data_IF_198150527541
#
_entry.id   IF_198150527541
#
_cell.length_a   1.000
_cell.length_b   1.000
_cell.length_c   1.000
_cell.angle_alpha   90.00
_cell.angle_beta   90.00
_cell.angle_gamma   90.00
#
_symmetry.space_group_name_H-M   'P 1'
#
loop_
_entity.id
_entity.type
_entity.pdbx_description
1 polymer ?
#
# COMPACT_ATOMS: atom_id res chain seq x y z
N UNK A 1 12.63 32.05 27.82
CA UNK A 1 11.44 32.10 26.72
C UNK A 1 11.20 31.34 25.67
N UNK A 2 11.20 30.32 25.66
CA UNK A 2 11.78 29.80 24.26
C UNK A 2 10.48 29.49 23.45
N UNK A 3 10.06 30.18 22.53
CA UNK A 3 9.06 30.05 21.43
C UNK A 3 8.94 28.83 20.84
N UNK A 4 7.83 27.98 21.28
CA UNK A 4 7.83 26.63 20.54
C UNK A 4 7.36 26.54 19.14
N UNK A 5 8.04 26.33 18.02
CA UNK A 5 7.90 26.57 16.42
C UNK A 5 6.02 26.12 16.65
N UNK A 6 4.70 26.38 16.29
CA UNK A 6 3.60 25.83 15.18
C UNK A 6 4.40 25.07 14.42
N UNK A 7 3.08 23.66 14.89
CA UNK A 7 3.15 22.60 13.75
C UNK A 7 2.57 22.82 12.63
N UNK A 8 2.54 23.85 11.80
CA UNK A 8 1.81 24.04 10.54
C UNK A 8 2.71 23.78 9.28
N UNK A 9 3.92 23.42 9.69
CA UNK A 9 4.45 23.32 8.33
C UNK A 9 4.40 22.30 7.64
N UNK A 10 3.54 22.01 6.29
CA UNK A 10 3.78 20.75 5.54
C UNK A 10 2.45 20.56 4.98
N UNK A 11 0.84 20.53 5.29
CA UNK A 11 0.25 20.85 4.49
C UNK A 11 -0.02 21.56 3.49
N UNK A 12 -0.72 21.23 2.44
CA UNK A 12 -0.38 21.97 0.66
C UNK A 12 -1.47 23.46 1.30
N UNK A 13 -1.19 24.24 1.21
CA UNK A 13 -1.56 25.54 0.94
C UNK A 13 -2.86 25.08 -0.11
N UNK A 14 -3.75 25.70 1.01
CA UNK A 14 -5.55 25.22 -0.06
C UNK A 14 -5.38 26.38 -1.09
N UNK A 15 -5.06 26.04 -2.45
CA UNK A 15 -5.44 26.50 -3.56
C UNK A 15 -6.95 26.86 -3.39
N UNK A 16 -7.29 28.10 -3.95
CA UNK A 16 -8.68 28.72 -3.72
C UNK A 16 -9.71 27.75 -3.54
N UNK A 17 -11.16 28.49 -3.76
CA UNK A 17 -12.06 27.47 -3.25
C UNK A 17 -12.60 26.60 -3.96
N UNK A 18 -12.18 25.43 -3.93
CA UNK A 18 -12.69 24.29 -4.72
C UNK A 18 -14.14 24.18 -6.18
N UNK A 19 -13.67 24.37 -6.87
CA UNK A 19 -14.50 24.50 -7.88
C UNK A 19 -15.24 23.23 -7.85
N UNK A 20 -16.78 22.84 -9.13
CA UNK A 20 -17.43 21.60 -9.27
C UNK A 20 -16.43 20.80 -9.87
N UNK A 21 -16.04 21.61 -11.07
CA UNK A 21 -14.89 20.60 -11.99
C UNK A 21 -13.50 20.42 -11.44
N UNK A 22 -12.99 21.04 -10.48
CA UNK A 22 -11.83 21.06 -9.92
C UNK A 22 -11.95 19.51 -9.08
N UNK A 23 -12.97 19.24 -8.17
CA UNK A 23 -13.69 18.29 -7.86
C UNK A 23 -13.75 17.01 -8.17
N UNK A 24 -14.61 17.19 -9.69
CA UNK A 24 -14.53 16.16 -10.60
C UNK A 24 -13.41 15.44 -11.07
N UNK A 25 -12.46 16.72 -11.55
CA UNK A 25 -11.25 16.37 -11.83
C UNK A 25 -10.22 15.51 -10.68
N UNK A 26 -10.28 15.88 -9.72
CA UNK A 26 -9.53 15.16 -8.72
C UNK A 26 -9.98 13.63 -8.50
N UNK A 27 -11.41 13.55 -8.11
CA UNK A 27 -12.15 12.73 -7.85
C UNK A 27 -11.54 11.68 -9.47
N UNK A 28 -11.34 12.03 -10.36
CA UNK A 28 -11.36 10.63 -11.89
C UNK A 28 -9.82 10.64 -11.46
N UNK A 29 -8.82 11.26 -11.22
CA UNK A 29 -7.95 11.15 -10.97
C UNK A 29 -7.37 10.46 -9.19
N UNK A 30 -8.02 10.08 -8.60
CA UNK A 30 -7.83 9.85 -7.16
C UNK A 30 -7.47 8.58 -7.08
N UNK A 31 -7.65 7.30 -7.93
CA UNK A 31 -6.87 6.34 -8.44
C UNK A 31 -6.23 5.61 -9.64
N UNK A 32 -5.91 6.45 -9.92
CA UNK A 32 -5.64 6.10 -11.27
C UNK A 32 -4.20 6.80 -10.95
N UNK A 33 -3.23 6.10 -11.32
CA UNK A 33 -1.84 6.27 -11.39
C UNK A 33 -1.30 6.09 -12.92
N UNK A 34 0.23 6.16 -13.44
CA UNK A 34 0.99 6.70 -14.63
C UNK A 34 0.65 5.01 -15.13
N UNK A 35 1.18 4.06 -14.70
CA UNK A 35 1.03 2.65 -14.82
C UNK A 35 0.08 1.92 -14.04
N UNK A 36 -0.95 2.06 -13.28
CA UNK A 36 -1.36 1.09 -12.13
C UNK A 36 -3.08 2.20 -12.18
N UNK A 37 -4.04 1.53 -12.14
CA UNK A 37 -5.26 1.71 -11.77
C UNK A 37 -5.72 1.11 -10.48
N UNK A 38 -6.12 1.67 -9.35
CA UNK A 38 -6.93 0.95 -8.60
C UNK A 38 -8.25 0.74 -8.63
N UNK A 39 -8.49 0.04 -7.99
CA UNK A 39 -10.36 -0.60 -8.00
C UNK A 39 -10.85 -1.12 -6.86
N UNK A 40 -12.22 -0.97 -6.80
CA UNK A 40 -12.98 -2.18 -5.79
C UNK A 40 -12.49 -3.29 -6.58
N UNK A 41 -12.39 -4.84 -5.82
CA UNK A 41 -12.00 -5.70 -5.94
C UNK A 41 -13.69 -6.42 -6.07
N UNK A 42 -13.42 -7.26 -7.13
CA UNK A 42 -15.04 -8.06 -7.71
C UNK A 42 -14.10 -9.89 -7.59
N UNK A 43 -15.74 -10.01 -7.28
CA UNK A 43 -15.37 -11.50 -7.33
C UNK A 43 -14.88 -12.38 -8.71
N UNK A 44 -14.75 -11.95 -9.74
CA UNK A 44 -13.60 -12.28 -10.80
C UNK A 44 -12.54 -12.08 -10.87
N UNK A 45 -12.06 -11.53 -9.35
CA UNK A 45 -10.48 -11.12 -8.97
C UNK A 45 -10.37 -12.29 -8.09
N UNK A 46 -10.93 -13.15 -7.55
CA UNK A 46 -10.64 -13.67 -6.50
C UNK A 46 -9.76 -15.40 -6.31
N UNK A 47 -10.30 -15.67 -7.62
CA UNK A 47 -9.62 -16.71 -8.01
C UNK A 47 -8.08 -16.77 -9.02
N UNK A 48 -7.80 -15.70 -9.34
CA UNK A 48 -6.20 -15.34 -8.99
C UNK A 48 -5.67 -14.85 -8.14
N UNK A 49 -6.35 -14.01 -7.38
CA UNK A 49 -5.25 -13.30 -6.18
C UNK A 49 -5.32 -14.39 -5.55
N UNK A 50 -6.35 -15.81 -4.98
CA UNK A 50 -5.86 -16.89 -4.48
C UNK A 50 -5.02 -17.58 -4.77
N UNK A 51 -5.02 -17.72 -6.31
CA UNK A 51 -3.79 -18.41 -7.44
C UNK A 51 -2.32 -17.78 -6.81
N UNK A 52 -2.35 -16.59 -7.14
CA UNK A 52 -1.22 -16.06 -6.33
C UNK A 52 -1.01 -16.08 -5.00
N UNK A 53 -1.82 -15.61 -4.04
CA UNK A 53 -0.88 -15.84 -2.68
C UNK A 53 -1.15 -17.47 -2.23
N UNK A 54 -1.39 -18.63 -2.71
CA UNK A 54 -0.96 -20.12 -2.40
C UNK A 54 0.06 -20.52 -3.30
N UNK A 55 0.88 -19.54 -4.42
CA UNK A 55 2.02 -20.00 -5.26
C UNK A 55 3.31 -19.62 -4.37
N UNK A 56 3.67 -20.93 -3.46
CA UNK A 56 5.11 -20.85 -2.37
C UNK A 56 5.81 -19.63 -3.24
N UNK A 57 6.15 -19.43 -3.77
CA UNK A 57 7.72 -18.13 -4.37
C UNK A 57 6.99 -16.84 -3.99
N UNK A 58 5.38 -16.81 -4.36
CA UNK A 58 4.49 -15.32 -3.18
C UNK A 58 4.54 -15.69 -2.17
N UNK A 59 4.18 -17.02 -1.32
CA UNK A 59 3.67 -16.83 -0.11
C UNK A 59 5.08 -16.97 0.90
N UNK A 60 6.11 -17.46 0.18
CA UNK A 60 7.25 -17.20 1.06
C UNK A 60 8.27 -15.66 1.20
N UNK A 61 7.05 -14.67 0.56
CA UNK A 61 7.65 -13.17 0.41
C UNK A 61 6.56 -12.30 1.63
N UNK A 62 5.08 -12.88 1.84
CA UNK A 62 4.65 -12.13 2.90
C UNK A 62 4.10 -13.25 4.02
N UNK A 63 4.13 -14.48 3.64
CA UNK A 63 3.91 -15.08 4.99
C UNK A 63 4.91 -15.96 5.78
N UNK A 64 4.82 -16.12 6.74
CA UNK A 64 5.60 -17.01 8.08
C UNK A 64 5.83 -18.33 7.34
N UNK A 65 5.03 -19.11 6.98
CA UNK A 65 4.94 -20.31 7.06
C UNK A 65 3.71 -20.43 5.07
N UNK A 66 4.85 -20.92 4.63
CA UNK A 66 4.39 -21.33 3.51
C UNK A 66 3.58 -22.51 3.14
N UNK A 67 1.89 -22.03 3.33
CA UNK A 67 1.19 -23.70 3.29
C UNK A 67 0.46 -23.39 2.12
N UNK A 68 0.57 -24.72 1.29
CA UNK A 68 -0.40 -25.44 -0.09
C UNK A 68 -1.84 -24.83 0.93
N UNK A 69 -2.54 -24.60 0.37
CA UNK A 69 -4.14 -24.60 0.64
C UNK A 69 -5.09 -25.68 -0.31
N UNK A 70 -6.04 -26.01 0.16
CA UNK A 70 -7.48 -25.94 -1.23
C UNK A 70 -7.80 -25.04 -1.62
N UNK A 71 -8.09 -25.24 -3.32
CA UNK A 71 -8.76 -23.59 -3.48
C UNK A 71 -10.19 -23.57 -3.10
N UNK A 72 -10.92 -21.92 -2.89
CA UNK A 72 -11.31 -21.11 -2.16
C UNK A 72 -11.12 -21.01 -0.91
N UNK A 73 -9.88 -21.31 -0.17
CA UNK A 73 -9.90 -21.01 1.11
C UNK A 73 -9.14 -19.47 1.69
N UNK A 74 -8.80 -19.16 0.32
CA UNK A 74 -8.27 -17.71 0.78
C UNK A 74 -8.97 -16.47 0.37
N UNK A 75 -9.77 -17.30 -0.60
CA UNK A 75 -11.22 -15.73 -1.23
C UNK A 75 -12.08 -14.82 -0.14
N UNK A 76 -12.54 -15.90 0.60
CA UNK A 76 -13.21 -14.81 1.57
C UNK A 76 -12.01 -14.10 2.39
N UNK A 77 -10.83 -14.57 2.80
CA UNK A 77 -9.83 -13.43 3.17
C UNK A 77 -9.57 -12.02 2.11
N UNK A 78 -9.77 -11.99 0.93
CA UNK A 78 -9.54 -11.37 -0.21
C UNK A 78 -10.93 -10.38 -0.25
N UNK A 79 -12.18 -10.85 0.05
CA UNK A 79 -13.34 -10.64 0.76
C UNK A 79 -13.16 -9.46 1.92
N UNK A 80 -12.95 -9.85 2.83
CA UNK A 80 -12.75 -9.32 3.98
C UNK A 80 -12.38 -8.05 4.08
N UNK A 81 -10.59 -8.32 3.68
CA UNK A 81 -9.96 -7.20 3.07
C UNK A 81 -10.43 -6.28 2.37
N UNK A 82 -11.51 -5.93 1.29
CA UNK A 82 -11.59 -5.43 0.29
C UNK A 82 -13.13 -5.17 0.46
N UNK A 83 -13.71 -5.57 1.98
CA UNK A 83 -15.42 -4.94 2.12
C UNK A 83 -15.17 -3.72 2.47
N UNK A 84 -13.88 -2.69 2.77
CA UNK A 84 -13.74 -1.52 2.37
C UNK A 84 -15.01 -0.64 3.57
N UNK A 85 -15.35 -0.98 4.70
CA UNK A 85 -16.24 -1.79 5.61
C UNK A 85 -15.23 -0.15 6.52
N UNK A 86 -15.63 0.83 6.89
CA UNK A 86 -15.24 1.26 7.99
C UNK A 86 -14.07 2.11 7.86
N UNK A 87 -12.29 1.81 8.29
CA UNK A 87 -10.93 2.50 7.87
C UNK A 87 -10.12 1.92 6.98
N UNK A 88 -10.73 0.49 7.56
CA UNK A 88 -9.54 -0.23 5.99
C UNK A 88 -9.92 -0.63 4.55
N UNK A 89 -9.12 -0.48 3.83
CA UNK A 89 -8.93 0.01 2.41
C UNK A 89 -8.41 -1.60 1.79
N UNK A 90 -9.08 -2.31 0.96
CA UNK A 90 -8.38 -3.08 0.12
C UNK A 90 -9.00 -3.00 -1.54
N UNK A 91 -8.48 -2.88 -2.35
CA UNK A 91 -8.19 -2.63 -3.74
C UNK A 91 -7.34 -3.68 -4.81
N UNK A 92 -8.14 -3.56 -6.07
CA UNK A 92 -7.21 -4.63 -6.86
C UNK A 92 -6.57 -3.70 -7.89
N UNK A 93 -5.35 -4.05 -7.84
CA UNK A 93 -4.40 -3.05 -8.75
C UNK A 93 -4.75 -3.80 -9.99
N UNK A 94 -4.75 -2.96 -11.26
CA UNK A 94 -5.37 -2.90 -12.37
C UNK A 94 -3.87 -2.23 -13.49
N UNK A 95 -3.32 -3.53 -14.31
CA UNK A 95 -2.44 -2.44 -15.63
C UNK A 95 -3.07 -1.83 -16.10
N UNK A 96 -2.89 -0.47 -15.96
CA UNK A 96 -3.27 0.64 -17.07
C UNK A 96 -3.60 -0.20 -18.54
N UNK A 97 -1.96 -0.56 -19.16
CA UNK A 97 -1.90 -0.72 -20.56
C UNK A 97 -2.20 -2.39 -21.12
N UNK A 98 -2.77 -3.09 -20.32
CA UNK A 98 -3.89 -3.50 -20.72
C UNK A 98 -4.76 -3.83 -20.05
N UNK A 99 -5.11 -3.49 -19.09
CA UNK A 99 -6.64 -3.68 -18.19
C UNK A 99 -6.56 -5.02 -17.63
N UNK A 100 -5.38 -5.59 -17.62
CA UNK A 100 -5.35 -7.06 -16.66
C UNK A 100 -5.36 -7.01 -15.21
N UNK A 101 -5.66 -7.70 -14.35
CA UNK A 101 -5.71 -7.77 -12.72
C UNK A 101 -4.19 -8.02 -12.35
N UNK A 102 -3.08 -6.93 -11.80
CA UNK A 102 -1.38 -7.36 -11.33
C UNK A 102 -1.33 -7.41 -10.21
N UNK A 103 -2.68 -7.46 -9.18
CA UNK A 103 -2.18 -7.41 -7.62
C UNK A 103 -3.18 -6.99 -7.10
N UNK A 104 -3.02 -6.87 -5.59
CA UNK A 104 -3.75 -6.57 -4.54
C UNK A 104 -3.01 -5.37 -3.30
N UNK A 105 -3.79 -4.30 -2.94
CA UNK A 105 -2.99 -3.37 -2.06
C UNK A 105 -4.02 -3.31 -0.81
N UNK A 106 -3.59 -3.35 0.35
CA UNK A 106 -4.43 -2.73 1.39
C UNK A 106 -4.01 -1.84 2.03
N UNK A 107 -4.72 -1.22 2.84
CA UNK A 107 -4.76 -0.68 4.22
C UNK A 107 -5.43 -1.13 5.23
N UNK A 108 -4.87 -1.85 6.30
CA UNK A 108 -5.70 -2.60 7.53
C UNK A 108 -4.47 -2.14 8.59
N UNK A 109 -5.95 -2.62 9.89
CA UNK A 109 -5.98 -2.23 11.21
C UNK A 109 -5.28 -0.56 11.37
N UNK A 110 -6.50 -0.21 10.46
CA UNK A 110 -6.22 1.03 10.39
C UNK A 110 -6.85 1.94 12.03
N UNK A 111 -6.98 3.40 12.54
CA UNK A 111 -6.88 3.47 14.40
C UNK A 111 -7.65 5.14 13.77
N UNK A 112 -8.48 5.16 13.92
CA UNK A 112 -8.65 6.49 13.90
C UNK A 112 -7.95 7.88 15.04
N UNK A 113 -7.83 7.08 16.40
CA UNK A 113 -7.28 7.83 16.90
C UNK A 113 -5.64 7.80 16.89
N UNK A 114 -5.32 7.13 16.38
CA UNK A 114 -3.68 7.13 15.93
C UNK A 114 -3.43 7.71 14.43
N UNK A 115 -4.57 7.52 13.83
CA UNK A 115 -4.87 7.93 12.05
C UNK A 115 -3.74 7.14 11.47
N UNK A 116 -3.29 6.21 11.84
CA UNK A 116 -2.26 5.32 10.87
C UNK A 116 -2.68 4.01 10.58
N UNK A 117 -2.47 3.50 9.68
CA UNK A 117 -3.06 2.32 9.12
C UNK A 117 -1.59 1.17 8.74
N UNK A 118 -1.74 0.07 8.44
CA UNK A 118 -0.81 -0.92 7.91
C UNK A 118 -1.23 -0.98 6.76
N UNK A 119 -0.01 -1.35 5.47
CA UNK A 119 0.15 -1.20 4.22
C UNK A 119 0.36 -2.76 3.79
N UNK A 120 -0.29 -3.25 3.20
CA UNK A 120 0.14 -5.04 2.62
C UNK A 120 -0.35 -4.50 0.87
N UNK A 121 0.97 -5.38 -0.03
CA UNK A 121 0.87 -5.11 -1.54
C UNK A 121 0.80 -6.44 -1.50
N UNK A 122 0.38 -7.35 -2.29
CA UNK A 122 0.39 -8.49 -3.35
C UNK A 122 0.76 -8.29 -4.56
N UNK A 123 1.88 -8.55 -5.65
CA UNK A 123 1.63 -8.53 -7.12
C UNK A 123 1.70 -10.01 -8.10
N UNK A 124 1.06 -10.04 -8.81
CA UNK A 124 1.34 -11.87 -9.67
C UNK A 124 2.31 -11.66 -9.74
N UNK A 125 3.26 -12.66 -10.81
CA UNK A 125 4.50 -13.27 -10.86
C UNK A 125 4.65 -12.62 -12.06
N UNK A 126 3.60 -12.09 -13.05
CA UNK A 126 4.78 -11.86 -14.38
C UNK A 126 4.06 -9.60 -14.22
N UNK A 127 3.71 -9.52 -13.28
CA UNK A 127 3.36 -7.71 -12.85
C UNK A 127 4.71 -7.52 -12.26
N UNK A 128 5.59 -8.23 -11.35
CA UNK A 128 6.81 -7.77 -10.83
C UNK A 128 7.93 -7.03 -11.62
N UNK A 129 8.50 -5.95 -11.00
CA UNK A 129 9.51 -5.48 -11.88
C UNK A 129 9.73 -4.50 -12.76
N UNK A 130 8.08 -4.28 -12.94
CA UNK A 130 7.79 -2.94 -14.05
C UNK A 130 7.65 -2.03 -13.51
N UNK A 131 7.26 -1.40 -12.23
CA UNK A 131 7.18 -0.30 -11.74
C UNK A 131 5.65 -0.32 -10.82
N UNK A 132 4.96 -1.36 -11.21
CA UNK A 132 3.51 -1.06 -11.16
C UNK A 132 3.61 -1.02 -9.44
N UNK A 133 4.19 -1.76 -9.19
CA UNK A 133 4.28 -1.56 -6.89
C UNK A 133 4.59 -0.24 -6.75
N UNK A 134 5.54 0.41 -7.11
CA UNK A 134 6.13 1.51 -6.58
C UNK A 134 4.81 2.63 -7.30
N UNK A 135 4.04 2.45 -8.49
CA UNK A 135 3.16 3.19 -8.31
C UNK A 135 1.66 2.83 -7.73
N UNK A 136 1.34 1.32 -7.40
CA UNK A 136 -0.17 1.32 -6.64
C UNK A 136 0.56 1.92 -5.24
N UNK A 137 1.47 1.73 -4.50
CA UNK A 137 1.81 2.13 -3.14
C UNK A 137 1.60 3.49 -3.23
N UNK A 138 2.15 4.28 -4.24
CA UNK A 138 2.27 5.35 -4.38
C UNK A 138 1.10 6.26 -4.31
N UNK A 139 0.00 5.62 -4.93
CA UNK A 139 -1.17 5.95 -4.96
C UNK A 139 -2.40 5.66 -3.76
N UNK A 140 -1.81 4.34 -3.01
CA UNK A 140 -2.63 4.14 -1.73
C UNK A 140 -1.91 5.19 -0.84
N UNK A 141 -0.68 5.47 -0.56
CA UNK A 141 -0.34 6.31 0.25
C UNK A 141 -1.21 8.35 0.08
N UNK A 142 -1.05 8.53 -1.32
CA UNK A 142 -1.58 9.49 -1.63
C UNK A 142 -3.55 9.54 -1.06
N UNK A 143 -3.94 8.09 -1.40
CA UNK A 143 -5.58 8.07 -0.83
C UNK A 143 -5.51 7.94 0.59
N UNK A 144 -4.65 7.73 1.08
CA UNK A 144 -4.21 6.99 2.83
C UNK A 144 -4.17 8.64 3.67
N UNK A 145 -3.28 9.83 2.87
CA UNK A 145 -3.16 10.87 3.42
C UNK A 145 -3.87 12.20 2.94
N UNK A 146 -4.62 11.88 1.79
CA UNK A 146 -5.52 13.12 1.32
C UNK A 146 -6.93 12.54 1.75
N UNK A 147 -7.22 11.68 1.48
CA UNK A 147 -8.53 10.77 1.73
C UNK A 147 -9.30 10.61 3.09
N UNK A 148 -8.19 9.33 3.74
CA UNK A 148 -8.36 8.81 4.87
C UNK A 148 -8.17 9.66 6.35
N UNK A 149 -7.08 11.08 6.03
CA UNK A 149 -6.58 11.99 7.11
C UNK A 149 -5.80 11.15 8.05
N UNK A 150 -4.81 9.97 7.03
CA UNK A 150 -3.70 9.69 8.26
C UNK A 150 -2.69 10.21 8.18
N UNK A 151 -1.89 10.08 9.26
CA UNK A 151 -1.28 10.86 9.62
C UNK A 151 0.42 9.83 9.37
N UNK A 152 0.22 8.50 9.37
CA UNK A 152 1.60 7.86 9.38
C UNK A 152 0.51 6.05 8.61
N UNK A 153 1.53 6.08 7.60
CA UNK A 153 1.35 4.07 7.04
C UNK A 153 2.64 3.50 7.37
N UNK A 154 2.49 2.45 7.91
CA UNK A 154 3.44 1.68 8.16
C UNK A 154 3.37 0.29 7.45
N UNK A 155 4.38 -0.69 7.12
CA UNK A 155 4.86 -2.28 6.74
C UNK A 155 5.50 -2.81 7.43
N UNK A 156 5.74 -3.84 7.01
CA UNK A 156 6.97 -4.68 7.53
C UNK A 156 7.25 -5.68 6.60
N UNK A 157 8.56 -6.25 5.85
CA UNK A 157 9.21 -7.13 5.21
C UNK A 157 10.16 -7.91 5.77
N UNK A 158 10.70 -9.07 4.72
CA UNK A 158 11.19 -9.81 5.13
C UNK A 158 12.88 -9.52 4.92
N UNK A 159 13.69 -9.27 5.49
CA UNK A 159 15.04 -8.64 5.22
C UNK A 159 15.98 -9.09 4.14
N UNK A 160 15.39 -10.57 3.70
CA UNK A 160 15.84 -10.84 2.79
C UNK A 160 15.12 -10.72 1.15
N UNK A 161 14.22 -9.52 1.10
CA UNK A 161 13.16 -9.00 0.09
C UNK A 161 13.72 -8.04 -0.25
N UNK A 162 14.55 -7.68 -0.38
CA UNK A 162 15.25 -6.63 -0.81
C UNK A 162 14.74 -5.64 -1.60
N UNK A 163 13.81 -6.38 -3.08
CA UNK A 163 12.99 -5.76 -4.33
C UNK A 163 11.91 -5.25 -3.33
N UNK A 164 11.19 -5.67 -2.78
CA UNK A 164 10.24 -4.84 -1.99
C UNK A 164 10.90 -3.90 -0.86
N UNK A 165 11.97 -3.50 -0.17
CA UNK A 165 12.66 -2.90 0.86
C UNK A 165 13.35 -1.75 -0.46
N UNK A 166 13.33 -1.71 -1.60
CA UNK A 166 13.76 -0.87 -2.23
C UNK A 166 12.61 -0.14 -2.58
N UNK A 167 11.87 -0.80 -3.08
CA UNK A 167 10.51 -0.30 -3.64
C UNK A 167 9.76 0.80 -2.49
N UNK A 168 9.70 0.62 -1.28
CA UNK A 168 8.96 0.95 0.02
C UNK A 168 10.26 2.07 -0.04
N UNK A 169 11.30 2.21 -0.16
CA UNK A 169 12.56 3.20 0.19
C UNK A 169 12.66 4.63 -0.73
N UNK A 170 11.89 3.85 -2.41
CA UNK A 170 11.60 4.56 -3.61
C UNK A 170 10.12 5.48 -3.28
N UNK A 171 9.26 4.79 -2.54
CA UNK A 171 7.90 5.42 -2.45
C UNK A 171 7.98 6.76 -0.64
N UNK A 172 9.13 6.58 -0.26
CA UNK A 172 9.37 7.51 1.24
C UNK A 172 9.54 6.83 1.94
N UNK A 173 9.23 5.57 2.46
CA UNK A 173 9.57 5.04 3.90
C UNK A 173 10.52 5.02 4.05
N UNK A 174 10.76 5.07 5.50
CA UNK A 174 12.14 5.25 6.18
C UNK A 174 12.01 4.05 7.06
N UNK A 175 13.01 3.25 7.17
CA UNK A 175 13.19 1.83 8.46
C UNK A 175 13.47 2.35 9.73
N UNK A 176 12.74 1.68 10.58
CA UNK A 176 12.87 2.47 12.41
C UNK A 176 13.57 1.08 12.81
N UNK A 177 13.36 0.17 12.66
CA UNK A 177 14.35 -1.31 12.73
C UNK A 177 14.00 -2.40 12.46
N UNK A 178 14.69 -3.19 13.15
CA UNK A 178 14.70 -4.75 12.66
C UNK A 178 14.36 -5.54 13.49
N UNK A 179 13.32 -6.61 13.70
CA UNK A 179 13.02 -7.74 14.30
C UNK A 179 14.10 -8.87 13.80
N UNK A 180 15.06 -9.44 15.11
CA UNK A 180 15.71 -10.34 14.30
C UNK A 180 15.00 -11.73 14.49
N UNK A 181 15.66 -12.48 13.91
CA UNK A 181 14.90 -13.81 13.61
C UNK A 181 13.71 -14.31 13.75
N UNK A 182 12.76 -13.81 13.18
CA UNK A 182 11.19 -13.67 13.43
C UNK A 182 10.33 -14.71 12.59
N UNK A 183 11.20 -14.72 11.36
CA UNK A 183 10.41 -15.87 10.36
C UNK A 183 11.61 -17.43 10.03
N UNK A 184 10.90 -18.36 9.50
CA UNK A 184 12.22 -19.40 9.78
C UNK A 184 11.50 -20.25 7.97
N UNK A 185 12.97 -20.12 7.17
CA UNK A 185 12.35 -20.58 5.96
C UNK A 185 13.72 -21.00 5.42
N UNK A 186 13.86 -22.61 5.19
CA UNK A 186 14.52 -23.60 4.10
C UNK A 186 15.88 -23.02 6.04
N UNK A 187 15.35 -24.23 6.75
CA UNK A 187 16.17 -24.34 7.42
C UNK A 187 16.89 -22.83 8.42
N UNK A 188 16.42 -21.99 8.33
CA UNK A 188 17.28 -20.15 8.98
C UNK A 188 16.17 -19.29 9.35
N UNK A 189 16.69 -18.90 10.20
CA UNK A 189 15.87 -17.97 10.72
C UNK A 189 16.14 -16.89 10.09
N UNK A 190 15.19 -15.67 9.50
CA UNK A 190 15.34 -14.60 9.23
C UNK A 190 14.72 -13.34 9.90
N UNK A 191 15.35 -12.11 9.43
CA UNK A 191 14.98 -11.17 9.94
C UNK A 191 13.69 -9.77 9.15
N UNK A 192 13.06 -9.44 9.92
CA UNK A 192 11.83 -8.14 9.47
C UNK A 192 12.10 -6.68 9.54
N UNK A 193 12.16 -6.18 8.76
CA UNK A 193 12.62 -5.07 8.74
C UNK A 193 11.02 -4.09 8.61
N UNK A 194 10.70 -3.45 9.62
CA UNK A 194 9.98 -2.88 9.52
C UNK A 194 10.19 -0.97 9.19
N UNK A 195 9.43 -0.48 8.36
CA UNK A 195 9.15 0.96 7.93
C UNK A 195 8.20 1.53 7.72
N UNK A 196 8.01 2.74 7.93
CA UNK A 196 7.31 4.09 7.92
C UNK A 196 7.43 5.04 7.11
N UNK A 197 6.42 6.15 6.86
CA UNK A 197 6.03 7.29 6.37
C UNK A 197 5.20 8.09 6.74
N UNK A 198 5.41 9.36 7.07
CA UNK A 198 4.28 10.58 7.61
C UNK A 198 3.93 11.41 6.54
N UNK A 199 2.63 11.44 6.96
CA UNK A 199 1.77 12.43 6.00
C UNK A 199 2.77 13.08 5.70
N UNK A 200 3.30 14.38 6.62
CA UNK A 200 4.31 15.49 6.64
C UNK A 200 5.61 15.26 5.70
N UNK A 201 6.50 13.55 5.61
CA UNK A 201 7.44 13.73 4.94
C UNK A 201 6.94 13.09 3.25
N UNK A 202 6.19 12.71 2.64
CA UNK A 202 5.69 12.30 1.27
C UNK A 202 4.87 13.46 1.01
N UNK A 203 4.12 14.39 1.84
CA UNK A 203 3.84 15.53 1.03
C UNK A 203 5.04 16.44 0.37
N UNK A 204 6.12 16.88 1.85
CA UNK A 204 7.08 17.21 1.55
C UNK A 204 8.16 17.14 0.45
N UNK A 205 7.79 15.35 0.12
CA UNK A 205 9.19 14.97 -1.36
C UNK A 205 8.45 15.27 -2.72
N UNK A 206 7.10 15.91 -2.18
CA UNK A 206 6.38 15.81 -3.73
C UNK A 206 5.64 17.46 -3.46
N UNK A 207 7.09 18.21 -4.40
CA UNK A 207 6.57 20.01 -4.06
C UNK A 207 5.77 20.18 -5.23
N UNK A 208 4.12 20.19 -4.73
CA UNK A 208 2.87 20.59 -5.61
C UNK A 208 2.67 20.07 -6.63
N UNK A 209 2.51 18.99 -6.85
CA UNK A 209 1.95 18.80 -8.46
C UNK A 209 0.82 19.53 -7.95
N UNK A 210 0.51 20.77 -9.18
CA UNK A 210 -0.21 21.33 -9.32
C UNK A 210 -2.10 20.28 -9.69
N UNK A 211 -2.41 20.45 -8.66
CA UNK A 211 -3.92 19.34 -8.98
C UNK A 211 -4.75 20.31 -10.19
#
# INVERSE_FOLDING_TARGET
MTSDPSPSAGLPETGGPWTTDAAASYGAGLLTGELVRLRATTETDLPLLEEWWLDPAVGLLQSDVVRPGPPGTVADRFRAWSANTAEDLGLSIDERATGELAGHVTLFGAHARRRSATLGVLLGPGHRGRGLGRDAVGLTLRYAFAELNLHRVQLSAWAFNDRALRTYRTCGFVEEGRRREVVFHDGRWHDEVGMSVLAREWWGRRPHATL
#
